data_IF_053841345233
#
_entry.id   IF_053841345233
#
_cell.length_a   1.000
_cell.length_b   1.000
_cell.length_c   1.000
_cell.angle_alpha   90.00
_cell.angle_beta   90.00
_cell.angle_gamma   90.00
#
_symmetry.space_group_name_H-M   'P 1'
#
loop_
_entity.id
_entity.type
_entity.pdbx_description
1 polymer ?
#
# COMPACT_ATOMS: atom_id res chain seq x y z
N UNK A 1 4.45 12.16 57.87
CA UNK A 1 5.67 12.27 56.54
C UNK A 1 5.32 11.24 55.85
N UNK A 2 3.88 11.58 54.90
CA UNK A 2 3.37 10.57 53.82
C UNK A 2 2.47 10.86 52.85
N UNK A 3 2.49 12.35 52.96
CA UNK A 3 1.57 13.25 51.88
C UNK A 3 1.91 14.14 50.99
N UNK A 4 2.81 14.01 50.56
CA UNK A 4 3.48 14.99 49.42
C UNK A 4 3.47 13.72 48.27
N UNK A 5 4.40 12.49 48.72
CA UNK A 5 4.92 11.59 47.50
C UNK A 5 3.48 10.95 46.47
N UNK A 6 2.12 11.62 47.58
CA UNK A 6 1.14 10.54 46.92
C UNK A 6 0.77 11.35 45.90
N UNK A 7 0.61 12.80 45.92
CA UNK A 7 -0.07 13.58 45.29
C UNK A 7 0.91 14.20 43.89
N UNK A 8 1.98 13.93 44.15
CA UNK A 8 2.84 13.82 42.85
C UNK A 8 2.72 12.56 42.29
N UNK A 9 2.64 11.78 42.50
CA UNK A 9 2.78 10.05 42.35
C UNK A 9 1.34 10.30 41.12
N UNK A 10 0.28 10.87 42.08
CA UNK A 10 -0.99 11.13 41.35
C UNK A 10 -1.21 11.69 40.33
N UNK A 11 -0.43 12.94 40.05
CA UNK A 11 -0.47 13.47 38.89
C UNK A 11 0.38 13.31 37.29
N UNK A 12 1.33 12.54 37.93
CA UNK A 12 2.18 11.96 36.78
C UNK A 12 1.71 10.66 36.34
N UNK A 13 1.12 9.61 37.26
CA UNK A 13 -0.55 8.36 36.53
C UNK A 13 -1.23 9.04 35.39
N UNK A 14 -1.86 10.29 36.36
CA UNK A 14 -2.60 10.48 35.30
C UNK A 14 -2.31 11.62 34.28
N UNK A 15 -0.93 12.17 34.23
CA UNK A 15 -0.66 12.39 32.56
C UNK A 15 -0.24 11.28 31.95
N UNK A 16 0.18 10.22 32.24
CA UNK A 16 0.54 8.80 31.68
C UNK A 16 -0.83 8.11 31.41
N UNK A 17 -1.79 8.26 31.75
CA UNK A 17 -3.44 7.70 31.66
C UNK A 17 -4.18 8.49 30.69
N UNK A 18 -3.95 9.84 30.22
CA UNK A 18 -4.44 10.74 29.86
C UNK A 18 -3.67 10.87 28.25
N UNK A 19 -2.44 10.03 28.09
CA UNK A 19 -1.35 9.80 27.12
C UNK A 19 -2.01 8.63 26.56
N UNK A 20 -2.07 7.64 27.33
CA UNK A 20 -2.86 6.49 26.93
C UNK A 20 -4.12 6.19 26.11
N UNK A 21 -5.12 7.37 26.69
CA UNK A 21 -6.27 7.03 26.23
C UNK A 21 -6.21 8.21 24.81
N UNK A 22 -5.52 9.10 25.04
CA UNK A 22 -5.45 10.08 23.37
C UNK A 22 -5.34 8.54 22.50
N UNK A 23 -3.47 8.11 22.81
CA UNK A 23 -3.31 7.02 21.75
C UNK A 23 -4.39 5.94 21.36
N UNK A 24 -4.88 5.17 22.52
CA UNK A 24 -6.11 4.74 22.06
C UNK A 24 -7.19 5.10 21.56
N UNK A 25 -7.89 6.35 21.31
CA UNK A 25 -8.68 7.31 20.65
C UNK A 25 -8.31 7.31 19.27
N UNK A 26 -6.82 7.29 19.31
CA UNK A 26 -6.59 7.32 17.58
C UNK A 26 -6.72 6.34 16.98
N UNK A 27 -5.94 5.41 18.14
CA UNK A 27 -6.20 3.95 17.11
C UNK A 27 -7.78 3.10 17.19
N UNK A 28 -8.42 3.57 18.04
CA UNK A 28 -9.81 3.04 17.82
C UNK A 28 -10.16 3.82 16.84
N UNK A 29 -10.28 5.32 16.48
CA UNK A 29 -11.06 5.91 14.88
C UNK A 29 -9.99 5.11 14.22
N UNK A 30 -8.45 5.07 13.98
CA UNK A 30 -8.10 4.34 12.78
C UNK A 30 -8.03 3.30 12.54
N UNK A 31 -8.78 2.12 13.45
CA UNK A 31 -9.16 1.21 12.76
C UNK A 31 -10.70 0.89 12.62
N UNK A 32 -11.56 1.87 12.94
CA UNK A 32 -12.87 2.05 12.56
C UNK A 32 -12.75 2.96 11.27
N UNK A 33 -11.64 3.44 10.85
CA UNK A 33 -11.74 3.99 9.77
C UNK A 33 -11.21 2.82 8.64
N UNK A 34 -9.98 2.01 8.82
CA UNK A 34 -9.81 0.99 8.06
C UNK A 34 -10.54 -0.04 7.65
N UNK A 35 -11.71 -0.50 8.65
CA UNK A 35 -12.85 -1.15 8.36
C UNK A 35 -13.85 -0.60 7.56
N UNK A 36 -14.13 1.05 7.79
CA UNK A 36 -15.09 1.95 6.95
C UNK A 36 -14.88 1.53 5.59
N UNK A 37 -16.07 0.94 4.86
CA UNK A 37 -15.99 0.54 3.26
C UNK A 37 -16.97 2.28 3.38
N UNK A 38 -16.81 2.61 2.43
CA UNK A 38 -17.36 3.92 1.83
C UNK A 38 -18.72 3.51 1.04
N UNK A 39 -20.09 3.40 0.86
CA UNK A 39 -20.80 3.12 -0.36
C UNK A 39 -20.75 3.25 -1.88
N UNK A 40 -20.58 3.12 -2.40
CA UNK A 40 -19.97 3.49 -4.26
C UNK A 40 -20.87 4.87 -4.41
N UNK A 41 -22.05 5.34 -3.76
CA UNK A 41 -22.60 5.64 -4.29
C UNK A 41 -22.73 7.44 -3.73
N UNK A 42 -21.80 7.77 -2.15
CA UNK A 42 -21.15 8.40 -1.80
C UNK A 42 -19.55 9.07 -2.36
N UNK A 43 -19.20 7.44 -3.26
CA UNK A 43 -17.87 7.86 -4.29
C UNK A 43 -18.04 8.50 -5.22
N UNK A 44 -19.27 8.69 -5.87
CA UNK A 44 -19.85 9.30 -7.52
C UNK A 44 -20.20 10.70 -6.76
N UNK A 45 -20.75 10.76 -5.99
CA UNK A 45 -21.24 12.17 -5.31
C UNK A 45 -19.48 13.07 -4.63
N UNK A 46 -18.77 12.46 -4.54
CA UNK A 46 -17.57 12.68 -3.98
C UNK A 46 -16.34 13.24 -4.97
N UNK A 47 -16.41 12.03 -6.16
CA UNK A 47 -15.50 12.29 -7.26
C UNK A 47 -16.49 13.83 -8.31
N UNK A 48 -17.88 14.00 -8.15
CA UNK A 48 -18.18 15.72 -8.29
C UNK A 48 -17.44 16.90 -8.12
N UNK A 49 -17.39 16.74 -6.65
CA UNK A 49 -17.00 17.53 -5.54
C UNK A 49 -15.60 17.71 -5.44
N UNK A 50 -14.49 16.67 -5.86
CA UNK A 50 -13.15 16.80 -5.67
C UNK A 50 -12.35 17.33 -7.24
N UNK A 51 -11.31 18.22 -6.70
CA UNK A 51 -10.26 18.95 -7.69
C UNK A 51 -9.96 17.53 -8.78
N UNK A 52 -10.35 17.41 -9.73
CA UNK A 52 -10.25 15.75 -10.56
C UNK A 52 -8.56 16.47 -10.92
N UNK A 53 -7.47 15.42 -10.66
CA UNK A 53 -6.23 15.34 -11.43
C UNK A 53 -6.45 15.48 -13.04
N UNK A 54 -6.01 16.16 -14.12
CA UNK A 54 -5.91 16.25 -15.35
C UNK A 54 -5.67 14.82 -15.15
N UNK A 55 -5.87 14.08 -16.12
CA UNK A 55 -6.03 13.11 -17.02
C UNK A 55 -5.52 12.62 -18.28
N UNK A 56 -4.58 13.70 -18.10
CA UNK A 56 -3.17 13.70 -18.66
C UNK A 56 -2.10 12.73 -19.32
N UNK A 57 -2.14 11.73 -18.33
CA UNK A 57 -1.25 10.48 -18.58
C UNK A 57 -1.80 9.84 -19.61
N UNK A 58 -1.07 9.28 -20.47
CA UNK A 58 -1.13 8.97 -21.86
C UNK A 58 -0.92 6.62 -21.37
N UNK A 59 -1.22 6.38 -22.41
CA UNK A 59 -1.19 4.73 -21.70
C UNK A 59 0.88 4.34 -22.15
N UNK A 60 1.26 5.01 -22.66
CA UNK A 60 2.72 5.08 -22.77
C UNK A 60 3.46 5.23 -21.61
N UNK A 61 3.15 6.59 -21.35
CA UNK A 61 3.53 6.71 -19.97
C UNK A 61 3.11 5.77 -18.54
N UNK A 62 2.19 5.82 -18.70
CA UNK A 62 2.05 4.91 -17.56
C UNK A 62 2.47 3.14 -17.89
N UNK A 63 2.75 2.83 -18.97
CA UNK A 63 3.52 1.69 -19.08
C UNK A 63 5.27 1.79 -19.09
N UNK A 64 5.58 3.31 -19.52
CA UNK A 64 6.86 3.65 -19.30
C UNK A 64 7.24 3.55 -17.57
N UNK A 65 6.52 4.44 -16.56
CA UNK A 65 6.45 4.40 -15.56
C UNK A 65 6.24 3.02 -14.83
N UNK A 66 5.46 2.07 -15.32
CA UNK A 66 5.51 0.73 -14.58
C UNK A 66 6.99 -0.30 -15.00
N UNK A 67 7.01 -0.13 -16.29
CA UNK A 67 8.51 -1.17 -16.79
C UNK A 67 9.60 -0.51 -15.85
N UNK A 68 9.53 0.99 -16.23
CA UNK A 68 10.94 1.42 -15.50
C UNK A 68 10.91 0.77 -13.74
N UNK A 69 10.21 0.75 -12.94
CA UNK A 69 9.72 0.62 -11.61
C UNK A 69 10.34 -1.13 -11.39
N UNK A 70 9.32 -1.94 -12.64
CA UNK A 70 9.66 -3.15 -12.25
C UNK A 70 11.07 -3.36 -12.97
N UNK A 71 11.60 -3.30 -13.64
CA UNK A 71 13.23 -3.25 -14.57
C UNK A 71 13.81 -2.64 -13.24
N UNK A 72 14.33 -1.63 -13.19
CA UNK A 72 15.00 -0.89 -11.74
C UNK A 72 14.99 -1.69 -10.74
N UNK A 73 13.85 -1.91 -10.02
CA UNK A 73 13.63 -2.16 -8.40
C UNK A 73 14.22 -3.91 -8.82
N UNK A 74 14.04 -4.57 -9.84
CA UNK A 74 14.17 -6.07 -9.35
C UNK A 74 15.12 -6.68 -10.64
N UNK A 75 14.83 -6.89 -12.08
CA UNK A 75 15.66 -7.33 -12.81
C UNK A 75 17.21 -7.41 -13.17
N UNK A 76 17.31 -6.07 -12.64
CA UNK A 76 19.20 -6.20 -12.77
C UNK A 76 19.43 -6.25 -11.61
N UNK A 77 19.36 -6.54 -10.50
CA UNK A 77 19.85 -6.87 -8.85
C UNK A 77 19.71 -8.42 -8.86
N UNK A 78 18.15 -8.72 -9.26
CA UNK A 78 18.17 -10.56 -8.91
C UNK A 78 18.49 -11.71 -10.01
N UNK A 79 18.78 -11.02 -11.33
CA UNK A 79 19.17 -12.04 -12.31
C UNK A 79 20.53 -12.12 -12.32
N UNK A 80 20.95 -11.17 -11.83
CA UNK A 80 22.94 -11.75 -11.68
C UNK A 80 22.70 -13.00 -10.73
N UNK A 81 22.20 -12.51 -9.35
CA UNK A 81 22.40 -13.56 -8.41
C UNK A 81 21.73 -14.43 -8.58
N UNK A 82 20.65 -14.67 -9.16
CA UNK A 82 19.90 -15.78 -9.61
C UNK A 82 21.10 -16.93 -10.63
N UNK A 83 21.90 -16.20 -11.68
CA UNK A 83 22.47 -16.74 -12.80
C UNK A 83 23.68 -17.97 -11.77
N UNK A 84 24.26 -16.59 -11.07
CA UNK A 84 26.00 -16.93 -10.24
C UNK A 84 25.58 -17.95 -9.28
N UNK A 85 24.10 -18.22 -9.13
CA UNK A 85 23.83 -18.95 -7.28
C UNK A 85 23.32 -20.11 -7.78
N UNK A 86 22.56 -20.25 -8.77
CA UNK A 86 20.85 -20.89 -8.79
C UNK A 86 21.11 -21.55 -10.12
N UNK A 87 21.06 -20.89 -11.33
CA UNK A 87 20.61 -21.65 -12.46
C UNK A 87 21.64 -21.58 -13.27
N UNK A 88 22.47 -20.56 -13.61
CA UNK A 88 23.55 -20.60 -14.35
C UNK A 88 23.27 -20.61 -16.21
N UNK A 89 23.50 -21.36 -16.94
CA UNK A 89 23.13 -20.69 -18.31
C UNK A 89 21.47 -20.83 -18.58
N UNK A 90 20.86 -21.51 -18.03
CA UNK A 90 19.52 -22.23 -17.97
C UNK A 90 18.28 -21.32 -16.97
N UNK A 91 19.29 -19.80 -16.64
CA UNK A 91 18.32 -18.76 -15.90
C UNK A 91 16.99 -18.57 -16.91
N UNK A 92 17.64 -18.42 -18.20
CA UNK A 92 16.42 -18.06 -19.22
C UNK A 92 15.26 -19.19 -19.27
N UNK A 93 15.51 -20.00 -19.17
CA UNK A 93 14.12 -21.11 -18.98
C UNK A 93 13.47 -20.68 -18.29
N UNK A 94 13.77 -20.52 -16.77
CA UNK A 94 13.46 -20.17 -15.25
C UNK A 94 12.27 -18.63 -15.75
N UNK A 95 12.91 -17.91 -16.26
CA UNK A 95 12.40 -16.46 -16.74
C UNK A 95 11.13 -17.09 -17.98
N UNK A 96 11.22 -17.78 -19.08
CA UNK A 96 10.34 -18.14 -19.64
C UNK A 96 8.58 -18.80 -18.66
N UNK A 97 9.24 -19.51 -17.74
CA UNK A 97 7.91 -19.99 -17.02
C UNK A 97 7.36 -18.87 -16.15
N UNK A 98 8.25 -18.48 -15.63
CA UNK A 98 7.59 -16.91 -14.43
C UNK A 98 7.10 -16.19 -15.66
N UNK A 99 7.40 -15.58 -16.94
CA UNK A 99 6.93 -14.99 -17.13
C UNK A 99 5.06 -15.50 -18.16
N UNK A 100 5.34 -16.45 -18.11
CA UNK A 100 3.93 -17.41 -18.64
C UNK A 100 2.74 -17.07 -17.14
N UNK A 101 3.26 -17.52 -16.17
CA UNK A 101 2.82 -17.45 -14.39
C UNK A 101 2.60 -15.80 -14.74
N UNK A 102 3.01 -14.88 -14.82
CA UNK A 102 2.87 -13.66 -14.43
C UNK A 102 2.36 -13.09 -15.75
N UNK A 103 1.65 -13.39 -16.84
CA UNK A 103 0.75 -13.11 -17.70
C UNK A 103 -0.85 -13.36 -16.85
N UNK A 104 -0.61 -15.02 -16.81
CA UNK A 104 -1.82 -15.14 -16.38
C UNK A 104 -2.49 -14.29 -15.27
N UNK A 105 -2.14 -14.25 -14.26
CA UNK A 105 -1.63 -13.80 -13.48
C UNK A 105 -2.36 -11.75 -13.48
N UNK A 106 -1.55 -11.35 -13.85
CA UNK A 106 -1.89 -10.11 -14.93
C UNK A 106 -3.22 -9.88 -15.34
N UNK A 107 -3.27 -11.32 -16.22
CA UNK A 107 -5.10 -11.24 -17.02
C UNK A 107 -6.08 -10.79 -15.80
N UNK A 108 -6.12 -12.10 -14.80
CA UNK A 108 -6.87 -11.26 -14.02
C UNK A 108 -7.37 -10.46 -13.07
N UNK A 109 -5.88 -9.73 -12.70
CA UNK A 109 -6.03 -8.30 -12.26
C UNK A 109 -6.57 -7.16 -13.40
N UNK A 110 -6.41 -7.59 -14.69
CA UNK A 110 -6.75 -6.79 -15.93
C UNK A 110 -7.87 -6.92 -15.46
N UNK A 111 -8.64 -8.09 -15.27
CA UNK A 111 -10.43 -7.60 -15.35
C UNK A 111 -11.19 -6.99 -13.76
N UNK A 112 -10.12 -7.02 -12.41
CA UNK A 112 -10.69 -6.38 -11.68
C UNK A 112 -10.54 -4.69 -11.58
N UNK A 113 -9.14 -4.73 -13.07
CA UNK A 113 -8.81 -3.39 -13.07
C UNK A 113 -9.82 -2.65 -13.91
N UNK A 114 -10.61 -3.26 -14.84
CA UNK A 114 -11.73 -2.81 -16.01
C UNK A 114 -13.44 -3.16 -15.41
N UNK A 115 -13.58 -3.46 -14.17
CA UNK A 115 -14.91 -4.04 -13.23
C UNK A 115 -14.57 -2.76 -12.41
N UNK A 116 -13.65 -1.64 -12.22
CA UNK A 116 -13.52 -0.57 -10.57
C UNK A 116 -12.61 0.58 -11.56
N UNK A 117 -14.16 1.28 -12.09
CA UNK A 117 -13.18 2.28 -12.80
C UNK A 117 -13.43 3.91 -11.86
N UNK A 118 -12.21 3.55 -11.38
CA UNK A 118 -11.89 4.48 -9.62
C UNK A 118 -10.82 5.13 -9.76
N UNK A 119 -10.20 6.29 -10.08
CA UNK A 119 -9.09 6.55 -9.56
C UNK A 119 -8.53 5.99 -8.00
N UNK A 120 -7.90 5.21 -7.99
CA UNK A 120 -7.45 4.73 -6.86
C UNK A 120 -7.25 5.97 -5.51
#
# INVERSE_FOLDING_TARGET
>A
MYTDTSVENNSKIQSEYNASKRVLSCTKTFIKRLIARKPMEILQAEIDTRNELRRDLNWIQLLAIGLGCTIGAGIFVLSGQAAAKYSGPSVIISFIITGVIALLSSLSYSELGAMMPSSG
#
